data_IF_459131508033
#
_entry.id   IF_459131508033
#
_cell.length_a   1.000
_cell.length_b   1.000
_cell.length_c   1.000
_cell.angle_alpha   90.00
_cell.angle_beta   90.00
_cell.angle_gamma   90.00
#
_symmetry.space_group_name_H-M   'P 1'
#
loop_
_entity.id
_entity.type
_entity.pdbx_description
1 polymer ?
#
# COMPACT_ATOMS: atom_id res chain seq x y z
N UNK A 1 -7.89 -18.82 -2.86
CA UNK A 1 -7.04 -17.89 -2.08
C UNK A 1 -6.59 -17.25 -3.20
N UNK A 2 -5.93 -16.03 -3.06
CA UNK A 2 -6.20 -15.53 -4.38
C UNK A 2 -4.93 -14.31 -3.85
N UNK A 3 -3.57 -14.56 -5.24
CA UNK A 3 -2.52 -13.72 -5.15
C UNK A 3 -2.85 -12.22 -5.86
N UNK A 4 -2.59 -10.63 -4.66
CA UNK A 4 -2.12 -9.86 -4.87
C UNK A 4 -1.36 -8.97 -5.54
N UNK A 5 -1.29 -7.97 -6.26
CA UNK A 5 -0.37 -7.31 -7.39
C UNK A 5 -0.55 -5.36 -7.01
N UNK A 6 0.19 -5.08 -6.66
CA UNK A 6 -0.13 -3.34 -6.69
C UNK A 6 1.31 -3.35 -7.39
N UNK A 7 0.75 -2.33 -8.65
CA UNK A 7 2.33 -1.83 -9.79
C UNK A 7 1.84 -0.48 -9.72
N UNK A 8 2.88 0.42 -9.17
CA UNK A 8 2.98 1.80 -9.18
C UNK A 8 2.01 2.51 -8.26
N UNK A 9 1.20 2.09 -7.67
CA UNK A 9 0.21 2.52 -6.86
C UNK A 9 0.31 3.76 -6.06
N UNK A 10 -0.37 4.85 -6.41
CA UNK A 10 -0.56 6.16 -5.98
C UNK A 10 -2.05 6.59 -5.36
N UNK A 11 -1.87 7.54 -4.57
CA UNK A 11 -3.15 8.22 -4.02
C UNK A 11 -2.79 9.44 -3.37
N UNK A 12 -3.36 10.75 -3.81
CA UNK A 12 -3.43 11.72 -3.38
C UNK A 12 -4.74 11.87 -2.76
N UNK A 13 -4.75 13.03 -1.95
CA UNK A 13 -5.64 14.16 -1.31
C UNK A 13 -5.78 15.50 -1.44
N UNK A 14 -6.15 15.96 -2.51
CA UNK A 14 -5.17 17.35 -2.47
C UNK A 14 -4.47 17.05 -3.46
N UNK A 15 -3.13 18.00 -2.70
CA UNK A 15 -2.20 18.13 -2.80
C UNK A 15 -0.96 17.16 -2.05
N UNK A 16 -1.93 16.46 -0.96
CA UNK A 16 -1.15 15.26 -0.10
C UNK A 16 -0.98 14.00 -0.92
N UNK A 17 0.28 13.71 -1.52
CA UNK A 17 0.34 12.45 -2.33
C UNK A 17 0.54 11.53 -0.73
N UNK A 18 -0.52 10.64 -0.43
CA UNK A 18 -0.42 9.78 0.84
C UNK A 18 0.72 8.53 0.06
N UNK A 19 0.29 8.17 -1.22
CA UNK A 19 0.95 7.10 -1.25
C UNK A 19 1.45 7.36 -3.00
N UNK A 20 2.51 6.79 -3.10
CA UNK A 20 3.54 7.56 -4.25
C UNK A 20 4.56 6.42 -4.79
N UNK A 21 3.85 5.70 -5.90
CA UNK A 21 4.91 5.14 -6.25
C UNK A 21 4.56 3.43 -6.01
N UNK A 22 4.02 3.28 -5.01
CA UNK A 22 4.38 1.73 -4.36
C UNK A 22 4.05 0.53 -5.17
N UNK A 23 4.70 -0.11 -5.34
CA UNK A 23 4.52 -1.42 -5.94
C UNK A 23 5.14 -2.65 -4.78
N UNK A 24 4.19 -4.41 -4.56
CA UNK A 24 4.38 -4.95 -4.00
C UNK A 24 3.51 -6.04 -4.69
N UNK A 25 3.93 -7.42 -4.45
CA UNK A 25 3.33 -8.71 -4.67
C UNK A 25 3.08 -9.75 -3.26
N UNK A 26 1.96 -9.84 -3.20
CA UNK A 26 1.56 -11.38 -2.01
C UNK A 26 0.90 -12.02 -2.64
N UNK A 27 1.57 -12.97 -2.06
CA UNK A 27 1.03 -14.85 -2.58
C UNK A 27 0.31 -15.46 -2.46
N UNK A 28 -0.08 -16.24 -2.68
CA UNK A 28 -1.38 -16.82 -1.55
C UNK A 28 -0.55 -17.84 -0.73
N UNK A 29 -1.61 -17.09 0.39
CA UNK A 29 -1.31 -17.40 1.90
C UNK A 29 -0.10 -16.95 2.85
N UNK A 30 0.42 -15.46 1.95
CA UNK A 30 1.39 -15.14 2.75
C UNK A 30 0.41 -13.83 3.74
N UNK A 31 1.20 -13.45 4.59
CA UNK A 31 0.68 -12.52 5.95
C UNK A 31 1.84 -11.16 5.00
N UNK A 32 1.15 -10.27 5.16
CA UNK A 32 1.77 -8.84 5.06
C UNK A 32 1.26 -7.64 6.25
N UNK A 33 2.60 -7.20 6.91
CA UNK A 33 2.26 -6.73 8.26
C UNK A 33 2.94 -4.84 7.41
N UNK A 34 2.46 -4.10 7.91
CA UNK A 34 2.73 -2.55 7.16
C UNK A 34 3.47 -2.03 8.33
N UNK A 35 4.23 -1.15 8.87
CA UNK A 35 4.80 -0.97 9.77
C UNK A 35 5.14 0.48 9.31
N UNK A 36 5.45 1.60 10.21
CA UNK A 36 6.03 2.58 10.20
C UNK A 36 5.23 3.97 10.84
N UNK A 37 5.76 4.93 11.04
CA UNK A 37 5.43 6.39 11.77
C UNK A 37 3.69 6.59 11.33
N UNK A 38 3.46 7.27 12.01
CA UNK A 38 1.92 7.82 12.15
C UNK A 38 1.96 9.03 10.94
N UNK A 39 1.10 8.75 10.09
CA UNK A 39 0.82 9.88 8.54
C UNK A 39 1.68 8.81 7.48
N UNK A 40 2.61 7.72 7.48
CA UNK A 40 3.19 7.79 6.67
C UNK A 40 2.47 6.55 5.69
N UNK A 41 0.95 6.52 5.59
CA UNK A 41 0.29 6.11 4.16
C UNK A 41 -0.12 4.90 4.66
N UNK A 42 0.46 4.00 5.46
CA UNK A 42 -0.32 2.69 5.28
C UNK A 42 -1.72 2.31 5.64
N UNK A 43 -2.81 2.73 6.48
CA UNK A 43 -3.92 2.67 6.16
C UNK A 43 -4.57 3.62 4.85
N UNK A 44 -3.99 4.30 4.14
CA UNK A 44 -4.33 4.64 2.99
C UNK A 44 -3.60 3.39 1.88
N UNK A 45 -2.58 2.81 2.02
CA UNK A 45 -2.28 1.91 1.49
C UNK A 45 -3.34 0.18 1.80
N UNK A 46 -3.74 0.36 2.79
CA UNK A 46 -4.99 -0.74 2.97
C UNK A 46 -6.10 -0.81 2.85
N UNK A 47 -6.51 0.53 2.41
CA UNK A 47 -7.91 0.36 2.07
C UNK A 47 -8.08 0.84 0.49
#
# INVERSE_FOLDING_TARGET
MARLVLTGLRKSYGEVRAVDGVSLSIGEGEFLVVVGPTGCGKSTLLR
#
